data_IF_880263290146
#
_entry.id   IF_880263290146
#
_cell.length_a   1.000
_cell.length_b   1.000
_cell.length_c   1.000
_cell.angle_alpha   90.00
_cell.angle_beta   90.00
_cell.angle_gamma   90.00
#
_symmetry.space_group_name_H-M   'P 1'
#
loop_
_entity.id
_entity.type
_entity.pdbx_description
1 polymer ?
#
# COMPACT_ATOMS: atom_id res chain seq x y z
N UNK A 1 -8.03 -4.65 -2.94
CA UNK A 1 -6.69 -3.73 -2.77
C UNK A 1 -5.51 -3.33 -3.70
N UNK A 2 -6.38 -3.60 -4.99
CA UNK A 2 -4.77 -3.43 -6.20
C UNK A 2 -5.08 -1.50 -6.15
N UNK A 3 -6.62 -0.99 -6.37
CA UNK A 3 -6.88 0.07 -7.30
C UNK A 3 -6.54 1.37 -6.62
N UNK A 4 -5.65 1.59 -5.08
CA UNK A 4 -5.28 2.44 -4.51
C UNK A 4 -3.74 2.80 -5.10
N UNK A 5 -2.98 1.39 -5.62
CA UNK A 5 -2.16 1.41 -5.68
C UNK A 5 -1.52 2.73 -7.20
N UNK A 6 -3.03 1.79 -8.02
CA UNK A 6 -2.99 2.53 -9.56
C UNK A 6 -2.80 4.24 -9.26
N UNK A 7 -3.30 4.76 -8.15
CA UNK A 7 -4.22 5.95 -8.17
C UNK A 7 -2.84 7.10 -7.96
N UNK A 8 -1.87 6.95 -7.16
CA UNK A 8 -0.47 7.23 -6.75
C UNK A 8 0.30 7.44 -8.54
N UNK A 9 -0.24 6.10 -8.97
CA UNK A 9 0.57 6.61 -10.60
C UNK A 9 -0.28 7.48 -11.43
N UNK A 10 -1.57 7.22 -11.35
CA UNK A 10 -2.74 8.11 -12.16
C UNK A 10 -2.40 9.39 -11.87
N UNK A 11 -1.64 10.16 -10.66
CA UNK A 11 -1.25 11.43 -10.69
C UNK A 11 0.29 11.37 -11.12
N UNK A 12 0.95 10.65 -11.68
CA UNK A 12 2.35 10.57 -12.14
C UNK A 12 2.24 11.33 -13.75
N UNK A 13 0.72 10.78 -14.29
CA UNK A 13 0.42 11.33 -15.51
C UNK A 13 0.26 12.91 -16.42
N UNK A 14 1.43 13.12 -16.85
CA UNK A 14 0.75 14.33 -18.27
C UNK A 14 1.63 13.51 -18.88
N UNK A 15 0.42 12.57 -19.83
CA UNK A 15 0.86 12.66 -21.39
C UNK A 15 1.75 10.90 -21.97
N UNK A 16 2.51 10.32 -20.92
CA UNK A 16 3.14 8.99 -21.58
C UNK A 16 3.35 7.84 -20.59
N UNK A 17 2.62 7.03 -20.70
CA UNK A 17 2.63 5.61 -20.48
C UNK A 17 4.37 5.09 -19.67
N UNK A 18 4.41 4.51 -18.39
CA UNK A 18 5.49 3.62 -18.03
C UNK A 18 5.59 2.50 -19.10
N UNK A 19 5.16 1.61 -19.27
CA UNK A 19 5.26 0.98 -20.45
C UNK A 19 5.92 0.73 -21.50
N UNK A 20 5.41 2.10 -22.25
CA UNK A 20 6.41 2.59 -23.27
C UNK A 20 7.85 3.37 -23.00
N UNK A 21 8.06 3.66 -21.69
CA UNK A 21 9.34 4.33 -21.19
C UNK A 21 10.46 2.61 -21.40
N UNK A 22 9.68 1.98 -20.86
CA UNK A 22 10.60 0.26 -20.51
C UNK A 22 10.54 -0.16 -21.94
N UNK A 23 10.03 0.07 -22.71
CA UNK A 23 9.80 -0.46 -24.16
C UNK A 23 11.03 -0.23 -25.29
N UNK A 24 11.37 1.68 -24.47
CA UNK A 24 12.22 2.37 -25.21
C UNK A 24 13.52 2.24 -25.06
N UNK A 25 13.31 2.07 -23.49
CA UNK A 25 15.13 1.28 -23.02
C UNK A 25 15.22 -0.01 -23.62
N UNK A 26 14.28 -0.86 -24.05
CA UNK A 26 14.42 -2.23 -24.14
C UNK A 26 14.57 -2.17 -25.85
N UNK A 27 14.70 -1.32 -26.34
CA UNK A 27 15.07 -0.91 -28.04
C UNK A 27 13.73 -1.87 -28.71
N UNK A 28 12.38 -2.11 -27.99
CA UNK A 28 11.18 -2.51 -28.99
C UNK A 28 10.48 -1.98 -29.74
N UNK A 29 10.38 -0.46 -29.42
CA UNK A 29 9.52 0.46 -30.23
C UNK A 29 9.66 0.69 -31.58
N UNK A 30 9.37 1.42 -32.15
CA UNK A 30 9.02 1.48 -33.44
C UNK A 30 9.55 2.89 -34.10
N UNK A 31 10.27 3.65 -35.22
CA UNK A 31 11.00 4.51 -34.86
C UNK A 31 10.04 5.74 -35.23
N UNK A 32 9.09 5.85 -35.44
CA UNK A 32 7.35 6.92 -35.24
C UNK A 32 7.04 6.86 -33.43
N UNK A 33 7.06 5.89 -32.77
CA UNK A 33 6.81 5.78 -31.23
C UNK A 33 8.33 6.22 -30.46
N UNK A 34 9.39 6.53 -31.13
CA UNK A 34 10.24 6.20 -30.37
C UNK A 34 10.23 7.92 -30.21
N UNK A 35 10.15 8.83 -31.57
CA UNK A 35 10.32 10.21 -31.59
C UNK A 35 9.84 10.91 -30.89
N UNK A 36 8.45 10.34 -30.61
CA UNK A 36 6.64 10.67 -29.63
C UNK A 36 7.85 10.69 -28.18
N UNK A 37 8.55 9.67 -27.89
CA UNK A 37 9.46 9.27 -26.76
C UNK A 37 10.15 10.60 -26.15
N UNK A 38 10.92 10.82 -27.51
CA UNK A 38 12.25 11.89 -27.19
C UNK A 38 11.49 13.00 -27.40
N UNK A 39 10.29 13.51 -28.18
CA UNK A 39 9.74 14.58 -27.70
C UNK A 39 9.51 15.71 -26.41
N UNK A 40 8.48 13.78 -26.20
CA UNK A 40 8.19 14.62 -24.51
C UNK A 40 9.41 14.20 -23.55
N UNK A 41 10.00 13.07 -23.54
CA UNK A 41 10.97 13.75 -22.74
C UNK A 41 11.96 14.93 -22.57
N UNK A 42 12.31 15.77 -23.54
CA UNK A 42 12.73 17.74 -24.19
C UNK A 42 12.06 18.29 -23.31
N UNK A 43 10.43 17.89 -23.33
CA UNK A 43 9.71 18.58 -22.73
C UNK A 43 9.48 18.33 -20.75
N UNK A 44 10.23 17.70 -20.64
CA UNK A 44 9.96 17.11 -19.27
C UNK A 44 11.22 16.60 -18.95
N UNK A 45 11.89 17.21 -18.28
CA UNK A 45 13.53 17.35 -17.79
C UNK A 45 13.76 16.36 -16.97
N UNK A 46 13.12 16.22 -15.86
CA UNK A 46 12.96 14.93 -15.01
C UNK A 46 12.87 13.63 -15.40
N UNK A 47 11.95 13.53 -16.38
CA UNK A 47 11.96 12.25 -17.44
C UNK A 47 13.37 12.03 -18.34
N UNK A 48 14.18 12.70 -18.89
CA UNK A 48 14.83 12.78 -19.24
C UNK A 48 16.43 12.58 -18.79
N UNK A 49 16.29 13.28 -17.60
CA UNK A 49 17.43 12.75 -16.35
C UNK A 49 16.81 11.33 -16.10
N UNK A 50 16.09 10.71 -15.81
CA UNK A 50 15.88 9.64 -15.30
C UNK A 50 16.19 8.78 -16.35
N UNK A 51 15.46 8.64 -17.73
CA UNK A 51 16.12 7.74 -18.31
C UNK A 51 17.43 7.67 -18.88
N UNK A 52 18.30 9.12 -19.03
CA UNK A 52 19.70 8.95 -18.95
C UNK A 52 20.35 8.28 -17.58
N UNK A 53 20.50 8.05 -16.76
CA UNK A 53 20.29 7.59 -15.89
C UNK A 53 20.09 6.15 -15.84
N UNK A 54 19.10 6.13 -16.32
CA UNK A 54 18.81 4.33 -16.82
C UNK A 54 19.15 3.66 -18.12
N UNK A 55 19.75 4.16 -19.30
CA UNK A 55 20.82 3.89 -20.26
C UNK A 55 22.00 3.42 -20.08
N UNK A 56 22.26 4.64 -18.89
CA UNK A 56 23.69 4.28 -18.28
C UNK A 56 24.02 2.43 -17.32
N UNK A 57 23.13 1.98 -17.39
CA UNK A 57 22.83 0.70 -16.87
C UNK A 57 23.04 -0.51 -17.44
N UNK A 58 24.01 -1.23 -17.39
CA UNK A 58 24.65 -2.28 -17.85
C UNK A 58 24.16 -3.71 -18.73
N UNK A 59 23.39 -3.66 -18.15
CA UNK A 59 21.75 -4.94 -18.17
C UNK A 59 20.54 -4.36 -18.48
N UNK A 60 20.10 -3.78 -19.61
CA UNK A 60 18.88 -3.71 -19.99
C UNK A 60 17.57 -5.22 -19.44
N UNK A 61 18.18 -6.17 -19.46
CA UNK A 61 17.55 -7.75 -19.06
C UNK A 61 17.17 -7.41 -17.09
N UNK A 62 18.47 -7.09 -16.59
CA UNK A 62 18.49 -7.22 -15.05
C UNK A 62 17.99 -5.68 -14.49
N UNK A 63 17.34 -4.97 -15.05
CA UNK A 63 17.05 -3.44 -14.71
C UNK A 63 14.90 -4.37 -14.98
N UNK A 64 14.17 -4.72 -15.69
CA UNK A 64 13.57 -5.50 -15.28
C UNK A 64 13.12 -6.27 -14.19
N UNK A 65 14.14 -7.35 -13.97
CA UNK A 65 14.43 -7.94 -12.72
C UNK A 65 14.36 -7.31 -11.83
N UNK A 66 15.34 -6.20 -11.98
CA UNK A 66 15.00 -5.17 -10.29
C UNK A 66 13.90 -4.41 -10.04
N UNK A 67 13.49 -3.90 -11.31
CA UNK A 67 12.15 -3.26 -10.81
C UNK A 67 11.23 -4.09 -10.41
N UNK A 68 11.06 -5.29 -10.80
CA UNK A 68 10.27 -6.55 -10.00
C UNK A 68 10.29 -6.83 -9.00
N UNK A 69 11.60 -6.70 -8.11
CA UNK A 69 12.02 -6.98 -6.95
C UNK A 69 11.91 -5.95 -5.89
N UNK A 70 12.67 -4.69 -6.76
CA UNK A 70 11.59 -3.23 -5.63
C UNK A 70 10.70 -3.25 -5.47
N UNK A 71 9.45 -3.60 -6.63
CA UNK A 71 8.08 -3.32 -6.15
C UNK A 71 7.72 -4.60 -5.21
N UNK A 72 8.11 -5.50 -5.16
CA UNK A 72 8.20 -6.76 -4.08
C UNK A 72 8.31 -6.53 -2.95
N UNK A 73 9.54 -6.08 -2.72
CA UNK A 73 10.31 -5.26 -1.59
C UNK A 73 9.30 -4.54 -1.40
N UNK A 74 9.06 -3.21 -1.40
CA UNK A 74 8.37 -2.00 -1.56
C UNK A 74 6.89 -2.17 -0.44
N UNK A 75 6.24 -3.15 -1.47
CA UNK A 75 5.11 -4.09 -0.72
C UNK A 75 5.01 -4.79 0.04
N UNK A 76 6.10 -5.37 0.28
CA UNK A 76 6.32 -6.40 1.51
C UNK A 76 6.72 -5.25 2.75
N UNK A 77 7.43 -4.52 2.60
CA UNK A 77 7.93 -3.49 3.60
C UNK A 77 6.88 -2.79 3.95
N UNK A 78 5.72 -2.21 2.90
CA UNK A 78 4.25 -1.63 3.40
C UNK A 78 3.49 -2.48 4.04
N UNK A 79 3.52 -3.38 4.13
CA UNK A 79 2.55 -4.97 4.58
C UNK A 79 2.91 -5.16 5.86
N UNK A 80 4.30 -5.16 6.36
CA UNK A 80 5.13 -5.55 7.18
C UNK A 80 4.98 -4.34 8.26
N UNK A 81 4.91 -2.82 7.76
CA UNK A 81 4.69 -2.01 8.70
C UNK A 81 3.48 -1.55 9.07
N UNK A 82 2.28 -1.90 8.07
CA UNK A 82 0.39 -2.17 8.01
C UNK A 82 0.36 -3.29 9.67
N UNK A 83 1.00 -4.25 8.94
CA UNK A 83 0.19 -5.30 9.76
C UNK A 83 1.16 -5.31 11.35
N UNK A 84 2.43 -5.00 11.49
CA UNK A 84 2.63 -3.91 12.57
C UNK A 84 1.97 -2.60 13.41
N UNK A 85 1.50 -1.87 12.68
CA UNK A 85 0.33 -1.44 13.25
C UNK A 85 -0.88 -1.63 13.64
N UNK A 86 -1.64 -2.83 12.82
CA UNK A 86 -2.27 -3.72 13.58
C UNK A 86 -2.48 -4.61 14.02
N UNK A 87 -1.29 -4.94 14.42
CA UNK A 87 -0.76 -6.02 15.82
C UNK A 87 -0.90 -4.82 16.87
N UNK A 88 -0.79 -3.78 17.17
CA UNK A 88 -0.97 -2.74 18.23
C UNK A 88 -1.82 -2.64 18.38
N UNK A 89 -3.18 -2.46 17.40
CA UNK A 89 -4.46 -1.79 17.36
C UNK A 89 -5.41 -2.70 18.24
N UNK A 90 -4.99 -3.92 18.67
CA UNK A 90 -6.40 -4.66 19.01
C UNK A 90 -5.31 -6.19 19.67
N UNK A 91 -5.11 -6.02 21.17
CA UNK A 91 -5.69 -6.86 21.71
C UNK A 91 -7.08 -6.36 22.80
N UNK A 92 -8.52 -6.10 21.83
CA UNK A 92 -9.16 -6.34 22.51
C UNK A 92 -9.33 -7.64 23.88
N UNK A 93 -9.33 -6.99 25.36
CA UNK A 93 -9.06 -7.92 26.04
C UNK A 93 -10.73 -8.47 26.46
N UNK A 94 -11.19 -9.29 25.88
CA UNK A 94 -11.82 -9.72 25.97
C UNK A 94 -12.83 -10.24 27.29
N UNK A 95 -12.06 -10.79 28.07
CA UNK A 95 -12.11 -10.35 29.47
C UNK A 95 -12.81 -9.38 30.03
N UNK A 96 -12.73 -8.19 29.73
CA UNK A 96 -13.57 -6.67 29.94
C UNK A 96 -14.90 -7.26 29.85
N UNK A 97 -15.30 -7.73 29.28
CA UNK A 97 -16.89 -7.97 28.64
C UNK A 97 -17.41 -8.99 29.79
N UNK A 98 -16.64 -9.94 30.17
CA UNK A 98 -16.78 -10.66 30.97
C UNK A 98 -16.85 -10.48 32.47
N UNK A 99 -16.31 -9.54 32.92
CA UNK A 99 -16.07 -8.82 34.39
C UNK A 99 -17.22 -7.53 34.32
N UNK A 100 -17.53 -7.11 33.19
CA UNK A 100 -18.53 -6.43 33.19
C UNK A 100 -20.21 -7.12 33.28
N UNK A 101 -19.93 -7.50 32.92
CA UNK A 101 -21.39 -9.24 32.97
C UNK A 101 -21.56 -9.45 34.42
N UNK A 102 -20.73 -9.60 34.82
CA UNK A 102 -20.57 -10.48 36.20
C UNK A 102 -20.86 -9.28 37.57
N UNK A 103 -20.07 -8.09 37.44
CA UNK A 103 -20.71 -7.26 38.14
C UNK A 103 -22.28 -6.67 37.85
N UNK A 104 -22.29 -5.98 36.53
CA UNK A 104 -24.00 -6.32 36.35
C UNK A 104 -25.12 -7.45 37.01
N UNK A 105 -24.80 -8.83 37.11
CA UNK A 105 -25.27 -10.09 37.06
C UNK A 105 -25.79 -9.93 39.19
N UNK A 106 -23.97 -9.08 39.57
CA UNK A 106 -24.12 -9.33 41.10
C UNK A 106 -24.89 -8.22 41.41
N UNK A 107 -25.12 -6.95 41.12
CA UNK A 107 -26.44 -5.77 41.34
C UNK A 107 -28.05 -6.22 41.22
N UNK A 108 -27.78 -6.83 39.91
CA UNK A 108 -29.20 -7.30 40.09
C UNK A 108 -29.58 -8.58 40.64
N UNK A 109 -28.46 -9.38 41.24
CA UNK A 109 -28.63 -10.73 42.54
C UNK A 109 -28.96 -9.81 43.85
N UNK A 110 -28.60 -9.02 43.99
CA UNK A 110 -28.54 -7.78 45.24
C UNK A 110 -29.58 -7.24 45.27
N UNK A 111 -30.20 -7.11 43.89
CA UNK A 111 -31.61 -5.77 44.35
C UNK A 111 -32.45 -6.57 44.33
N UNK A 112 -32.41 -8.06 44.55
CA UNK A 112 -33.63 -8.75 43.90
C UNK A 112 -33.69 -9.84 45.80
N UNK A 113 -32.20 -9.78 45.97
CA UNK A 113 -32.26 -10.17 47.82
C UNK A 113 -33.59 -8.95 48.68
N UNK A 114 -32.79 -7.70 48.39
CA UNK A 114 -33.25 -6.62 49.37
C UNK A 114 -34.65 -6.59 48.91
N UNK A 115 -35.47 -7.03 47.96
CA UNK A 115 -36.74 -6.75 47.75
C UNK A 115 -37.60 -8.00 48.11
N UNK A 116 -36.64 -9.53 48.14
CA UNK A 116 -37.31 -10.43 48.75
C UNK A 116 -37.22 -10.44 50.60
N UNK A 117 -36.15 -9.59 50.95
CA UNK A 117 -36.10 -9.00 52.43
C UNK A 117 -36.99 -8.12 53.07
N UNK A 118 -37.29 -7.25 52.11
CA UNK A 118 -38.39 -5.88 52.22
C UNK A 118 -39.73 -6.84 52.46
N UNK A 119 -39.98 -7.45 50.86
CA UNK A 119 -41.61 -8.06 50.75
C UNK A 119 -41.94 -8.79 52.03
N UNK A 120 -40.89 -9.40 52.97
CA UNK A 120 -41.59 -10.76 54.16
C UNK A 120 -41.38 -9.68 54.80
#
# INVERSE_FOLDING_TARGET
>A
MSNDLFNILTNSNKDIDNQKLMDYLSGKLSETDKHEVEAWMNENEFANEAVEGLQNFSDKKDLQIYVDQLNKELNQYIQEKKNRRERKKLKDNPSIYLTVFVILMLVVLGYFVIQLLIRK
#
